data_IF_457733739887
#
_entry.id   IF_457733739887
#
_cell.length_a   1.000
_cell.length_b   1.000
_cell.length_c   1.000
_cell.angle_alpha   90.00
_cell.angle_beta   90.00
_cell.angle_gamma   90.00
#
_symmetry.space_group_name_H-M   'P 1'
#
loop_
_entity.id
_entity.type
_entity.pdbx_description
1 polymer ?
#
# COMPACT_ATOMS: atom_id res chain seq x y z
N UNK A 1 67.60 -2.97 -108.94
CA UNK A 1 66.27 -2.73 -109.16
C UNK A 1 65.42 -2.74 -107.88
N UNK A 2 64.85 -2.24 -107.50
CA UNK A 2 63.44 -2.32 -106.28
C UNK A 2 63.29 -3.67 -105.46
N UNK A 3 63.11 -4.17 -104.48
CA UNK A 3 62.44 -3.19 -103.43
C UNK A 3 61.36 -4.42 -102.88
N UNK A 4 60.99 -4.90 -101.67
CA UNK A 4 59.78 -5.38 -100.99
C UNK A 4 59.75 -6.96 -101.08
N UNK A 5 59.25 -7.54 -100.05
CA UNK A 5 58.88 -7.87 -98.84
C UNK A 5 58.75 -9.21 -98.22
N UNK A 6 59.09 -9.09 -96.91
CA UNK A 6 58.38 -9.52 -95.87
C UNK A 6 58.00 -10.56 -96.05
N UNK A 7 58.04 -11.73 -94.95
CA UNK A 7 57.91 -13.10 -94.15
C UNK A 7 56.43 -13.44 -94.40
N UNK A 8 56.38 -14.82 -95.21
CA UNK A 8 54.94 -15.26 -95.24
C UNK A 8 55.18 -16.78 -94.25
N UNK A 9 54.68 -16.58 -93.07
CA UNK A 9 53.88 -17.98 -92.48
C UNK A 9 53.01 -17.25 -91.27
N UNK A 10 52.23 -16.92 -90.84
CA UNK A 10 51.36 -16.98 -89.82
C UNK A 10 49.99 -17.79 -90.03
N UNK A 11 49.64 -19.26 -89.69
CA UNK A 11 48.56 -19.59 -90.08
C UNK A 11 47.63 -19.12 -89.21
N UNK A 12 46.66 -18.69 -90.06
CA UNK A 12 45.17 -18.09 -89.53
C UNK A 12 44.05 -19.22 -89.28
N UNK A 13 44.05 -19.53 -87.59
CA UNK A 13 42.93 -20.11 -86.84
C UNK A 13 42.37 -19.09 -86.69
N UNK A 14 40.64 -19.66 -87.71
CA UNK A 14 39.94 -18.82 -87.58
C UNK A 14 39.27 -19.74 -86.23
N UNK A 15 39.08 -19.01 -85.24
CA UNK A 15 38.25 -19.46 -84.11
C UNK A 15 36.49 -18.89 -84.38
N UNK A 16 35.80 -19.61 -84.11
CA UNK A 16 34.37 -19.04 -84.72
C UNK A 16 34.02 -18.94 -83.27
N UNK A 17 33.81 -17.61 -83.06
CA UNK A 17 33.31 -17.53 -81.85
C UNK A 17 31.38 -17.45 -81.68
N UNK A 18 31.26 -18.84 -81.13
CA UNK A 18 29.55 -18.45 -81.45
C UNK A 18 29.65 -17.23 -80.01
N UNK A 19 29.35 -16.13 -80.13
CA UNK A 19 28.79 -15.25 -79.21
C UNK A 19 27.28 -15.63 -79.35
N UNK A 20 27.19 -16.55 -78.36
CA UNK A 20 26.24 -16.81 -77.95
C UNK A 20 25.62 -15.90 -76.83
N UNK A 21 24.81 -14.57 -77.37
CA UNK A 21 23.92 -14.25 -76.72
C UNK A 21 23.71 -14.39 -75.41
N UNK A 22 24.48 -14.39 -74.48
CA UNK A 22 23.90 -14.59 -73.13
C UNK A 22 23.22 -13.37 -72.71
N UNK A 23 21.43 -13.94 -73.10
CA UNK A 23 20.08 -13.15 -72.32
C UNK A 23 20.60 -12.88 -70.81
N UNK A 24 20.96 -12.09 -70.69
CA UNK A 24 21.26 -11.11 -69.02
C UNK A 24 20.06 -11.72 -68.05
N UNK A 25 19.15 -12.33 -68.87
CA UNK A 25 17.39 -13.02 -68.20
C UNK A 25 16.99 -13.93 -68.79
N UNK A 26 16.68 -14.89 -67.91
CA UNK A 26 15.98 -16.23 -68.20
C UNK A 26 14.39 -15.57 -67.86
N UNK A 27 13.75 -15.94 -68.74
CA UNK A 27 12.18 -15.87 -68.40
C UNK A 27 11.00 -17.20 -68.18
N UNK A 28 11.08 -17.19 -67.03
CA UNK A 28 10.71 -18.46 -65.85
C UNK A 28 9.16 -18.50 -66.09
N UNK A 29 8.32 -17.33 -65.96
CA UNK A 29 6.94 -17.45 -66.38
C UNK A 29 6.76 -16.54 -67.41
N UNK A 30 6.08 -16.55 -68.07
CA UNK A 30 5.94 -15.51 -69.42
C UNK A 30 4.49 -15.14 -69.36
N UNK A 31 3.72 -13.93 -70.01
CA UNK A 31 2.82 -13.61 -70.57
C UNK A 31 2.06 -14.59 -71.20
N UNK A 32 0.53 -14.63 -70.53
CA UNK A 32 -0.35 -16.07 -71.70
C UNK A 32 0.49 -17.25 -71.78
N UNK A 33 0.84 -17.61 -70.12
CA UNK A 33 1.24 -18.94 -69.36
C UNK A 33 -0.19 -19.46 -68.68
N UNK A 34 -0.39 -20.69 -68.42
CA UNK A 34 -1.09 -21.88 -67.78
C UNK A 34 -0.77 -21.45 -66.70
N UNK A 35 -1.82 -21.11 -65.41
CA UNK A 35 -1.96 -20.78 -64.16
C UNK A 35 -3.02 -22.51 -64.08
N UNK A 36 -3.01 -23.03 -62.43
CA UNK A 36 -4.14 -23.34 -62.27
C UNK A 36 -4.78 -22.41 -61.41
N UNK A 37 -5.96 -22.11 -61.44
CA UNK A 37 -7.20 -21.44 -60.48
C UNK A 37 -8.17 -21.86 -59.59
N UNK A 38 -8.73 -21.66 -58.71
CA UNK A 38 -9.62 -22.16 -57.86
C UNK A 38 -11.21 -21.33 -57.76
N UNK A 39 -12.32 -21.85 -58.68
CA UNK A 39 -13.35 -21.42 -58.91
C UNK A 39 -14.48 -21.74 -58.04
N UNK A 40 -14.11 -22.57 -56.91
CA UNK A 40 -15.23 -23.14 -56.14
C UNK A 40 -15.40 -22.01 -55.09
N UNK A 41 -15.18 -22.07 -53.96
CA UNK A 41 -15.31 -21.09 -52.63
C UNK A 41 -14.09 -20.42 -51.86
N UNK A 42 -14.22 -19.81 -51.15
CA UNK A 42 -13.24 -19.16 -50.22
C UNK A 42 -12.59 -20.47 -49.62
N UNK A 43 -11.24 -20.35 -49.93
CA UNK A 43 -10.05 -21.25 -49.05
C UNK A 43 -9.91 -20.67 -47.58
N UNK A 44 -9.18 -21.80 -46.50
CA UNK A 44 -8.89 -21.24 -45.80
C UNK A 44 -7.96 -20.35 -45.28
N UNK A 45 -7.34 -20.09 -44.26
CA UNK A 45 -6.25 -18.61 -43.92
C UNK A 45 -4.76 -19.05 -44.26
N UNK A 46 -4.75 -20.62 -44.01
CA UNK A 46 -3.51 -20.49 -44.54
C UNK A 46 -3.53 -21.93 -45.61
N UNK A 47 -4.41 -21.66 -46.80
CA UNK A 47 -4.32 -22.31 -47.84
C UNK A 47 -3.38 -22.36 -48.60
N UNK A 48 -2.17 -21.46 -48.32
CA UNK A 48 -0.83 -21.60 -49.34
C UNK A 48 0.21 -22.24 -48.19
N UNK A 49 -0.17 -23.31 -47.22
CA UNK A 49 1.23 -23.75 -46.65
C UNK A 49 0.91 -25.48 -47.49
N UNK A 50 -0.55 -25.99 -47.15
CA UNK A 50 -0.42 -27.41 -48.04
C UNK A 50 -1.71 -27.19 -48.71
N UNK A 51 -1.25 -26.99 -49.99
CA UNK A 51 -1.84 -27.49 -51.25
C UNK A 51 -1.98 -28.60 -52.00
N UNK A 52 -3.74 -28.67 -52.07
CA UNK A 52 -3.91 -29.83 -53.11
C UNK A 52 -4.53 -29.28 -54.33
N UNK A 53 -3.80 -29.38 -54.90
CA UNK A 53 -3.97 -28.79 -56.82
C UNK A 53 -5.27 -29.70 -57.83
N UNK A 54 -5.87 -31.11 -57.15
CA UNK A 54 -6.70 -31.90 -57.38
C UNK A 54 -8.07 -31.12 -57.54
N UNK A 55 -8.09 -30.17 -57.29
CA UNK A 55 -9.75 -29.70 -56.96
C UNK A 55 -9.71 -28.01 -58.09
N UNK A 56 -8.71 -27.89 -58.48
CA UNK A 56 -8.08 -26.87 -59.24
C UNK A 56 -8.27 -26.91 -60.76
N UNK A 57 -8.80 -25.88 -61.59
CA UNK A 57 -8.95 -25.45 -63.23
C UNK A 57 -7.82 -25.28 -63.30
N UNK A 58 -7.44 -25.08 -64.99
CA UNK A 58 -6.17 -24.39 -65.48
C UNK A 58 -6.75 -23.82 -66.41
N UNK A 59 -5.85 -22.28 -66.78
CA UNK A 59 -6.51 -21.41 -67.46
C UNK A 59 -5.31 -20.47 -68.17
N UNK A 60 -5.24 -19.71 -68.83
CA UNK A 60 -4.16 -19.18 -69.72
C UNK A 60 -4.44 -17.71 -69.19
N UNK A 61 -3.06 -16.81 -68.63
CA UNK A 61 -3.37 -15.60 -68.36
C UNK A 61 -3.27 -14.75 -69.33
N UNK A 62 -3.98 -13.39 -69.11
CA UNK A 62 -5.06 -12.96 -68.14
C UNK A 62 -6.04 -13.49 -67.80
N UNK A 63 -5.65 -14.44 -66.56
CA UNK A 63 -7.58 -14.33 -66.01
C UNK A 63 -8.08 -14.14 -65.19
N UNK A 64 -9.61 -13.71 -65.34
CA UNK A 64 -10.62 -12.83 -65.11
C UNK A 64 -11.78 -12.59 -65.14
N UNK A 65 -12.59 -11.61 -64.87
CA UNK A 65 -14.05 -11.72 -65.36
C UNK A 65 -14.03 -9.76 -65.62
N UNK A 66 -15.21 -9.54 -66.37
CA UNK A 66 -15.41 -8.06 -66.87
C UNK A 66 -14.70 -7.39 -67.46
N UNK A 67 -13.67 -7.81 -68.08
CA UNK A 67 -12.34 -7.14 -69.19
C UNK A 67 -12.35 -8.34 -70.40
N UNK A 68 -12.47 -7.49 -71.69
CA UNK A 68 -12.37 -8.20 -72.87
C UNK A 68 -10.76 -9.08 -72.94
N UNK A 69 -9.86 -8.56 -72.26
CA UNK A 69 -8.40 -8.51 -72.23
C UNK A 69 -8.36 -10.25 -71.79
N UNK A 70 -9.01 -10.65 -71.38
CA UNK A 70 -8.56 -11.98 -70.13
C UNK A 70 -9.03 -13.03 -71.14
N UNK A 71 -7.51 -13.71 -71.26
CA UNK A 71 -7.59 -15.13 -71.95
C UNK A 71 -8.52 -15.96 -71.32
N UNK A 72 -8.76 -16.34 -70.09
CA UNK A 72 -9.42 -17.08 -69.43
C UNK A 72 -10.47 -16.50 -68.60
N UNK A 73 -11.79 -16.81 -68.75
CA UNK A 73 -12.95 -16.19 -67.60
C UNK A 73 -13.20 -16.80 -66.98
N UNK A 74 -13.05 -16.43 -65.55
CA UNK A 74 -13.06 -17.48 -64.33
C UNK A 74 -15.26 -16.90 -64.10
N UNK A 75 -15.76 -17.95 -64.06
CA UNK A 75 -17.18 -17.82 -63.60
C UNK A 75 -17.63 -17.27 -62.01
N UNK A 76 -18.25 -15.99 -62.24
CA UNK A 76 -19.02 -15.71 -61.21
C UNK A 76 -20.06 -15.81 -60.83
N UNK A 77 -20.91 -15.92 -59.58
CA UNK A 77 -22.02 -16.75 -59.17
C UNK A 77 -23.45 -15.36 -60.01
N UNK A 78 -24.16 -16.09 -60.16
CA UNK A 78 -25.48 -15.10 -61.18
C UNK A 78 -25.99 -14.30 -60.22
N UNK A 79 -26.03 -14.19 -59.54
CA UNK A 79 -26.31 -13.28 -58.28
C UNK A 79 -24.85 -11.82 -58.76
N UNK A 80 -25.40 -10.91 -59.64
CA UNK A 80 -24.69 -9.43 -59.76
C UNK A 80 -24.15 -8.96 -58.55
N UNK A 81 -25.21 -9.16 -57.17
CA UNK A 81 -25.04 -8.22 -55.87
C UNK A 81 -24.01 -8.83 -54.58
N UNK A 82 -23.17 -10.21 -54.94
CA UNK A 82 -22.58 -10.54 -54.37
C UNK A 82 -21.27 -11.30 -54.78
N UNK A 83 -20.40 -10.86 -55.42
CA UNK A 83 -19.17 -11.82 -55.56
C UNK A 83 -17.86 -11.84 -54.80
N UNK A 84 -17.84 -12.48 -54.91
CA UNK A 84 -16.49 -13.76 -54.19
C UNK A 84 -15.17 -12.09 -53.85
N UNK A 85 -15.18 -11.74 -52.99
CA UNK A 85 -14.17 -10.35 -53.35
C UNK A 85 -12.43 -11.39 -53.18
N UNK A 86 -12.14 -12.57 -53.18
CA UNK A 86 -10.78 -13.32 -53.73
C UNK A 86 -10.99 -14.06 -54.43
N UNK A 87 -9.83 -14.53 -55.38
CA UNK A 87 -9.35 -15.73 -56.10
C UNK A 87 -7.78 -15.95 -56.21
N UNK A 88 -7.78 -17.03 -56.65
CA UNK A 88 -6.95 -17.72 -56.00
C UNK A 88 -6.13 -18.81 -57.52
N UNK A 89 -5.30 -18.09 -57.12
CA UNK A 89 -4.09 -18.86 -58.32
C UNK A 89 -2.92 -19.55 -57.71
N UNK A 90 -2.23 -20.69 -58.77
CA UNK A 90 -0.98 -21.34 -58.15
C UNK A 90 -0.25 -21.63 -59.56
N UNK A 91 1.00 -21.44 -59.57
CA UNK A 91 2.21 -22.42 -60.81
C UNK A 91 2.79 -23.20 -60.07
N UNK A 92 3.37 -24.06 -60.50
CA UNK A 92 4.56 -24.99 -60.45
C UNK A 92 5.29 -24.59 -61.43
N UNK A 93 6.53 -24.54 -61.04
CA UNK A 93 8.06 -23.88 -61.74
C UNK A 93 8.92 -24.93 -61.06
N UNK A 94 10.05 -25.55 -62.08
CA UNK A 94 11.08 -25.95 -61.90
C UNK A 94 12.34 -25.02 -62.63
N UNK A 95 13.31 -25.32 -61.73
CA UNK A 95 14.33 -24.19 -61.25
C UNK A 95 15.40 -25.11 -61.44
N UNK A 96 16.02 -24.99 -62.78
CA UNK A 96 16.94 -25.80 -63.16
C UNK A 96 18.60 -25.03 -62.24
N UNK A 97 19.13 -24.09 -62.32
CA UNK A 97 19.85 -22.90 -61.69
C UNK A 97 19.36 -22.29 -61.24
N UNK A 98 19.82 -21.41 -59.79
CA UNK A 98 19.30 -20.50 -59.31
C UNK A 98 19.60 -19.21 -60.21
N UNK A 99 19.29 -18.30 -60.26
CA UNK A 99 19.45 -16.86 -60.69
C UNK A 99 20.17 -15.66 -59.71
N UNK A 100 20.84 -14.85 -59.68
CA UNK A 100 21.34 -14.05 -58.83
C UNK A 100 20.37 -12.80 -58.10
N UNK A 101 19.30 -13.00 -58.67
CA UNK A 101 17.86 -11.79 -58.81
C UNK A 101 16.43 -12.90 -59.21
N UNK A 102 15.59 -12.42 -58.51
CA UNK A 102 14.69 -12.55 -59.50
C UNK A 102 13.59 -11.27 -59.84
N UNK A 103 12.87 -10.98 -60.30
CA UNK A 103 12.31 -10.10 -61.14
C UNK A 103 10.18 -10.35 -60.95
N UNK A 104 9.71 -10.09 -60.30
CA UNK A 104 8.11 -10.67 -60.22
C UNK A 104 7.39 -9.02 -61.34
N UNK A 105 6.62 -9.27 -62.01
CA UNK A 105 5.92 -8.37 -62.69
C UNK A 105 4.03 -8.95 -62.43
N UNK A 106 3.68 -8.18 -61.90
CA UNK A 106 2.26 -8.47 -61.52
C UNK A 106 1.25 -7.58 -62.13
N UNK A 107 0.51 -8.35 -62.93
CA UNK A 107 -0.58 -7.79 -63.14
C UNK A 107 -1.95 -8.18 -62.31
N UNK A 108 -2.24 -6.99 -61.58
CA UNK A 108 -3.64 -7.57 -60.93
C UNK A 108 -4.81 -6.44 -60.80
N UNK A 109 -6.07 -6.63 -60.36
CA UNK A 109 -7.11 -5.52 -59.92
C UNK A 109 -7.78 -6.57 -59.11
N UNK A 110 -8.20 -5.47 -57.82
CA UNK A 110 -6.94 -4.38 -57.16
C UNK A 110 -6.15 -5.17 -56.38
N UNK A 111 -6.02 -5.67 -55.68
CA UNK A 111 -5.07 -6.34 -54.81
C UNK A 111 -4.12 -7.77 -54.63
N UNK A 112 -3.36 -8.02 -54.23
CA UNK A 112 -2.66 -8.79 -54.60
C UNK A 112 -1.32 -9.67 -53.16
N UNK A 113 -1.85 -10.62 -52.82
CA UNK A 113 -0.51 -11.25 -52.22
C UNK A 113 0.08 -12.41 -52.75
N UNK A 114 0.86 -13.19 -52.79
CA UNK A 114 2.04 -13.62 -53.65
C UNK A 114 2.54 -14.40 -52.69
N UNK A 115 2.80 -15.45 -52.78
CA UNK A 115 3.46 -16.47 -51.52
C UNK A 115 4.24 -17.30 -52.46
N UNK A 116 5.11 -18.19 -51.91
CA UNK A 116 6.59 -18.73 -52.41
C UNK A 116 6.70 -19.51 -51.73
N UNK A 117 6.53 -21.30 -51.97
CA UNK A 117 6.83 -22.42 -51.22
C UNK A 117 5.98 -22.29 -49.54
N UNK A 118 4.99 -22.02 -49.96
CA UNK A 118 4.56 -21.54 -48.40
C UNK A 118 4.50 -20.66 -47.39
N UNK A 119 5.61 -19.57 -47.48
CA UNK A 119 5.83 -18.28 -47.32
C UNK A 119 5.01 -17.05 -47.87
N UNK A 120 4.66 -16.29 -47.32
CA UNK A 120 3.90 -14.81 -47.92
C UNK A 120 5.40 -13.92 -48.10
N UNK A 121 5.88 -14.09 -49.76
CA UNK A 121 6.74 -12.82 -50.05
C UNK A 121 6.69 -11.29 -50.43
N UNK A 122 5.46 -11.27 -50.69
CA UNK A 122 5.05 -9.70 -50.71
C UNK A 122 3.27 -9.72 -51.11
N UNK A 123 3.06 -8.35 -50.77
CA UNK A 123 1.97 -7.67 -51.00
C UNK A 123 1.66 -6.63 -51.84
N UNK A 124 0.71 -6.50 -52.49
CA UNK A 124 0.81 -5.54 -53.44
C UNK A 124 -0.57 -4.79 -53.21
N UNK A 125 -1.08 -3.24 -53.00
CA UNK A 125 -2.20 -2.88 -52.85
C UNK A 125 -3.16 -3.49 -51.49
N UNK A 126 -2.94 -4.28 -50.53
CA UNK A 126 -3.16 -5.16 -49.29
C UNK A 126 -2.81 -4.36 -48.23
N UNK A 127 -3.65 -4.66 -47.29
CA UNK A 127 -3.42 -3.66 -45.92
C UNK A 127 -2.49 -4.91 -45.17
N UNK A 128 -2.09 -3.88 -44.14
CA UNK A 128 -0.52 -4.92 -43.00
C UNK A 128 -1.37 -5.58 -41.73
N UNK A 129 -2.68 -6.43 -41.77
CA UNK A 129 -3.17 -6.69 -41.42
C UNK A 129 -2.87 -8.45 -41.82
N UNK A 130 -3.64 -9.47 -40.51
CA UNK A 130 -4.10 -10.90 -41.14
C UNK A 130 -5.03 -10.84 -42.41
N UNK A 131 -4.54 -11.59 -43.73
CA UNK A 131 -4.64 -12.04 -45.08
C UNK A 131 -5.81 -12.94 -44.66
N UNK A 132 -7.22 -12.45 -45.11
CA UNK A 132 -7.93 -13.62 -45.18
C UNK A 132 -9.12 -13.78 -46.15
N UNK A 133 -9.65 -14.40 -46.31
CA UNK A 133 -10.13 -14.59 -47.65
C UNK A 133 -11.51 -13.54 -48.03
N UNK A 134 -11.50 -12.99 -46.87
CA UNK A 134 -12.62 -11.59 -47.03
C UNK A 134 -11.99 -9.85 -47.04
N UNK A 135 -10.65 -10.59 -46.72
CA UNK A 135 -9.71 -9.30 -46.89
C UNK A 135 -10.00 -8.50 -47.96
N UNK A 136 -10.35 -7.63 -48.19
CA UNK A 136 -10.42 -6.43 -49.23
C UNK A 136 -8.90 -5.58 -49.55
N UNK A 137 -8.42 -5.06 -51.13
CA UNK A 137 -7.41 -4.39 -51.20
C UNK A 137 -7.45 -2.83 -50.61
N UNK A 138 -6.60 -1.86 -50.21
CA UNK A 138 -6.49 -0.85 -49.73
C UNK A 138 -7.45 -0.03 -50.42
N UNK A 139 -7.43 0.09 -52.30
CA UNK A 139 -7.88 1.22 -53.18
C UNK A 139 -8.35 0.29 -53.90
N UNK A 140 -9.33 0.93 -54.81
CA UNK A 140 -9.59 0.17 -56.23
C UNK A 140 -8.47 0.96 -57.58
N UNK A 141 -8.02 -0.15 -57.91
CA UNK A 141 -6.69 0.25 -59.36
C UNK A 141 -8.23 1.11 -60.29
N UNK A 142 -7.96 1.80 -61.07
CA UNK A 142 -8.57 2.35 -62.10
C UNK A 142 -7.83 2.93 -63.64
N UNK A 143 -8.64 2.71 -64.60
CA UNK A 143 -8.07 3.47 -65.95
C UNK A 143 -6.79 2.97 -66.72
N UNK A 144 -5.68 3.89 -66.60
CA UNK A 144 -4.48 3.08 -66.78
C UNK A 144 -3.91 2.25 -66.27
N UNK A 145 -4.25 2.73 -64.95
CA UNK A 145 -3.20 1.13 -63.81
C UNK A 145 -3.44 -0.44 -63.83
N UNK A 146 -4.93 -0.19 -64.47
CA UNK A 146 -5.38 -1.44 -64.32
C UNK A 146 -5.00 -2.72 -65.15
N UNK A 147 -4.14 -2.13 -66.07
CA UNK A 147 -3.31 -3.24 -67.14
C UNK A 147 -1.78 -2.57 -66.79
N UNK A 148 -1.54 -2.59 -65.80
CA UNK A 148 0.03 -1.96 -65.31
C UNK A 148 0.53 -3.05 -64.78
N UNK A 149 1.73 -3.80 -65.09
CA UNK A 149 2.45 -4.46 -64.33
C UNK A 149 3.30 -4.04 -63.07
N UNK A 150 3.31 -4.61 -62.37
CA UNK A 150 3.87 -4.11 -61.26
C UNK A 150 5.41 -4.85 -60.99
N UNK A 151 6.40 -4.01 -60.44
CA UNK A 151 7.50 -5.12 -61.16
C UNK A 151 8.10 -5.06 -59.61
N UNK A 152 8.76 -5.79 -58.81
CA UNK A 152 8.91 -6.83 -57.22
C UNK A 152 10.42 -7.51 -57.67
N UNK A 153 11.35 -7.18 -57.31
CA UNK A 153 12.67 -7.60 -56.93
C UNK A 153 13.24 -8.27 -55.64
N UNK A 154 13.50 -9.41 -55.72
CA UNK A 154 14.15 -10.35 -54.95
C UNK A 154 15.46 -10.84 -55.00
N UNK A 155 15.72 -10.82 -54.13
CA UNK A 155 17.60 -12.09 -53.76
C UNK A 155 16.61 -13.58 -54.58
N UNK A 156 18.38 -14.42 -54.35
CA UNK A 156 18.12 -15.41 -54.91
C UNK A 156 17.35 -16.77 -53.62
N UNK A 157 17.11 -15.93 -52.83
CA UNK A 157 16.99 -17.29 -51.59
C UNK A 157 15.39 -17.73 -51.60
N UNK A 158 14.71 -16.93 -52.15
CA UNK A 158 13.19 -17.31 -52.33
C UNK A 158 13.02 -18.21 -52.83
N UNK A 159 14.05 -18.83 -53.76
CA UNK A 159 13.52 -20.37 -54.81
C UNK A 159 14.86 -21.33 -54.37
N UNK A 160 14.10 -22.44 -54.57
CA UNK A 160 15.26 -23.41 -54.67
C UNK A 160 15.42 -24.12 -55.87
N UNK A 161 16.81 -24.99 -55.66
CA UNK A 161 17.04 -25.84 -57.01
C UNK A 161 15.43 -26.93 -57.11
N UNK A 162 14.89 -26.84 -58.33
CA UNK A 162 14.19 -28.01 -58.24
C UNK A 162 12.35 -27.50 -58.18
N UNK A 163 11.77 -28.32 -57.80
CA UNK A 163 10.23 -28.14 -57.68
C UNK A 163 10.42 -26.70 -56.77
N UNK A 164 9.49 -25.23 -57.34
CA UNK A 164 9.28 -24.69 -56.69
C UNK A 164 7.47 -24.29 -57.10
N UNK A 165 6.88 -23.90 -55.65
CA UNK A 165 5.28 -23.24 -55.67
C UNK A 165 4.79 -21.64 -55.87
N UNK A 166 4.78 -21.83 -56.48
CA UNK A 166 3.92 -19.77 -56.83
C UNK A 166 2.72 -19.54 -56.72
N UNK A 167 1.89 -19.32 -55.34
CA UNK A 167 0.48 -19.07 -55.01
C UNK A 167 0.41 -17.34 -54.75
N UNK A 168 -0.67 -17.19 -55.46
CA UNK A 168 -1.57 -16.15 -55.25
C UNK A 168 -2.92 -15.85 -54.73
N UNK A 169 -3.08 -15.15 -54.13
CA UNK A 169 -4.05 -14.56 -54.01
C UNK A 169 -4.36 -13.12 -54.40
N UNK A 170 -5.47 -13.12 -55.14
CA UNK A 170 -6.38 -11.54 -55.55
C UNK A 170 -7.09 -10.96 -55.11
N UNK A 171 -7.36 -10.17 -54.69
CA UNK A 171 -8.34 -9.49 -53.60
C UNK A 171 -8.93 -7.88 -54.26
N UNK A 172 -10.37 -8.23 -54.32
CA UNK A 172 -11.31 -6.95 -54.82
C UNK A 172 -11.36 -5.70 -53.75
N UNK A 173 -11.24 -4.68 -54.03
CA UNK A 173 -11.43 -3.46 -52.98
C UNK A 173 -13.29 -2.96 -52.63
N UNK A 174 -14.09 -3.75 -53.87
CA UNK A 174 -15.33 -4.30 -52.72
C UNK A 174 -15.86 -5.47 -53.94
N UNK A 175 -17.28 -5.75 -53.20
CA UNK A 175 -17.69 -7.16 -53.10
C UNK A 175 -18.40 -6.97 -54.62
N UNK A 176 -19.11 -5.70 -54.86
CA UNK A 176 -19.85 -6.13 -56.11
C UNK A 176 -18.87 -5.39 -57.16
N UNK A 177 -17.89 -5.09 -57.25
CA UNK A 177 -16.52 -5.28 -58.25
C UNK A 177 -16.91 -5.92 -59.78
N UNK A 178 -17.01 -4.54 -60.79
CA UNK A 178 -17.33 -5.25 -62.24
C UNK A 178 -16.29 -5.96 -62.73
N UNK A 179 -15.30 -6.70 -62.46
CA UNK A 179 -13.95 -6.87 -62.90
C UNK A 179 -13.39 -7.86 -62.18
N UNK A 180 -12.22 -8.31 -62.51
CA UNK A 180 -10.74 -8.87 -61.77
C UNK A 180 -9.77 -8.99 -62.82
N UNK A 181 -8.66 -9.09 -62.89
CA UNK A 181 -7.58 -9.60 -63.60
C UNK A 181 -5.98 -9.79 -62.97
N UNK A 182 -5.64 -11.16 -63.44
CA UNK A 182 -4.42 -11.73 -63.10
C UNK A 182 -3.52 -11.99 -63.87
N UNK A 183 -2.58 -11.18 -63.90
CA UNK A 183 -1.25 -12.03 -64.61
C UNK A 183 0.00 -12.17 -63.59
N UNK A 184 0.61 -13.07 -63.97
CA UNK A 184 2.35 -12.37 -63.48
C UNK A 184 3.65 -13.04 -64.50
N UNK A 185 4.21 -12.77 -64.75
CA UNK A 185 5.52 -13.04 -65.39
C UNK A 185 6.48 -12.85 -64.05
N UNK A 186 7.42 -13.86 -64.16
CA UNK A 186 8.68 -14.18 -63.76
C UNK A 186 10.00 -14.17 -64.23
N UNK A 187 11.06 -13.74 -64.09
CA UNK A 187 12.20 -13.26 -64.68
C UNK A 187 13.29 -13.33 -63.92
N UNK A 188 14.25 -14.60 -64.40
CA UNK A 188 15.30 -14.58 -63.73
C UNK A 188 16.83 -13.89 -64.09
N UNK A 189 17.58 -13.37 -63.32
CA UNK A 189 18.58 -12.28 -63.77
C UNK A 189 19.72 -12.79 -63.17
N UNK A 190 20.82 -12.48 -64.31
CA UNK A 190 22.26 -13.01 -64.46
C UNK A 190 23.13 -11.32 -63.89
N UNK A 191 22.48 -10.60 -64.19
CA UNK A 191 23.40 -9.18 -63.63
C UNK A 191 23.63 -8.80 -62.70
N UNK A 192 24.93 -8.47 -62.18
CA UNK A 192 25.29 -7.85 -60.85
C UNK A 192 24.62 -6.67 -60.49
N UNK A 193 24.14 -5.78 -61.78
CA UNK A 193 23.44 -4.58 -61.49
C UNK A 193 22.31 -4.93 -60.81
N UNK A 194 21.62 -5.50 -60.94
CA UNK A 194 19.58 -6.07 -60.17
C UNK A 194 20.21 -6.52 -58.83
N UNK A 195 21.44 -7.25 -58.48
CA UNK A 195 22.29 -7.63 -57.21
C UNK A 195 22.42 -6.32 -56.73
N UNK A 196 22.99 -5.54 -57.05
CA UNK A 196 23.01 -4.21 -56.42
C UNK A 196 22.23 -3.35 -55.80
N UNK A 197 20.85 -3.04 -56.45
CA UNK A 197 19.60 -2.52 -56.27
C UNK A 197 18.94 -3.42 -55.41
N UNK A 198 18.73 -4.30 -55.67
CA UNK A 198 18.35 -5.75 -54.01
C UNK A 198 19.14 -5.50 -53.27
N UNK A 199 20.44 -5.40 -53.08
CA UNK A 199 20.83 -5.27 -51.73
C UNK A 199 20.92 -4.01 -51.09
N UNK A 200 20.60 -2.49 -51.80
CA UNK A 200 20.65 -1.32 -51.48
C UNK A 200 19.25 -1.27 -51.01
N UNK A 201 18.18 -2.10 -51.57
CA UNK A 201 17.10 -2.15 -50.81
C UNK A 201 17.09 -2.36 -49.58
N UNK A 202 17.05 -3.81 -50.08
CA UNK A 202 17.39 -4.37 -48.10
C UNK A 202 18.11 -3.89 -47.34
N UNK A 203 19.06 -2.83 -47.80
CA UNK A 203 19.74 -1.79 -47.21
C UNK A 203 19.35 -0.94 -46.32
N UNK A 204 18.45 -0.14 -46.91
CA UNK A 204 17.60 0.75 -46.28
C UNK A 204 16.35 0.32 -45.76
N UNK A 205 16.03 -1.01 -46.11
CA UNK A 205 14.71 -1.45 -45.24
C UNK A 205 15.19 -1.45 -43.65
N UNK A 206 16.37 -2.03 -43.81
CA UNK A 206 17.06 -2.92 -42.31
C UNK A 206 17.49 -1.38 -41.91
N UNK A 207 18.07 -0.60 -42.19
CA UNK A 207 18.79 0.67 -41.84
C UNK A 207 17.71 1.23 -41.28
N UNK A 208 16.14 1.38 -41.83
CA UNK A 208 14.89 2.01 -41.40
C UNK A 208 14.06 1.10 -40.23
N UNK A 209 14.27 0.34 -40.39
CA UNK A 209 13.97 -0.93 -39.01
C UNK A 209 14.84 -0.95 -37.32
N UNK A 210 16.62 -0.45 -38.01
CA UNK A 210 17.03 -0.14 -36.99
C UNK A 210 16.71 1.45 -36.20
N UNK A 211 16.36 2.06 -37.19
CA UNK A 211 16.13 3.44 -36.50
C UNK A 211 14.82 3.49 -35.65
N UNK A 212 13.56 2.44 -35.80
CA UNK A 212 12.73 2.26 -35.78
C UNK A 212 12.50 1.47 -34.39
N UNK A 213 13.13 0.89 -34.27
CA UNK A 213 13.79 0.02 -32.70
C UNK A 213 14.68 0.88 -32.09
N UNK A 214 15.45 1.79 -32.18
CA UNK A 214 15.74 2.91 -31.52
C UNK A 214 14.51 3.45 -31.03
N UNK A 215 13.98 4.30 -31.77
CA UNK A 215 12.86 5.43 -31.19
C UNK A 215 12.17 4.68 -30.40
N UNK A 216 11.43 3.30 -30.78
CA UNK A 216 10.53 2.26 -29.87
C UNK A 216 11.33 2.26 -28.42
N UNK A 217 12.89 1.83 -28.34
CA UNK A 217 13.57 1.85 -27.42
C UNK A 217 13.40 2.93 -26.55
N UNK A 218 13.70 4.32 -26.86
CA UNK A 218 13.69 5.71 -26.36
C UNK A 218 12.03 5.54 -25.80
N UNK A 219 11.10 5.61 -26.70
CA UNK A 219 9.91 5.55 -25.86
C UNK A 219 9.53 5.17 -24.87
N UNK A 220 10.00 3.72 -25.03
CA UNK A 220 9.67 2.48 -23.70
C UNK A 220 10.54 3.29 -22.77
N UNK A 221 12.01 3.81 -22.30
CA UNK A 221 12.10 4.12 -21.79
C UNK A 221 12.33 5.09 -20.93
N UNK A 222 11.63 6.38 -21.75
CA UNK A 222 10.49 7.48 -21.33
C UNK A 222 9.63 6.98 -20.44
N UNK A 223 8.62 6.37 -20.97
CA UNK A 223 7.40 5.97 -20.16
C UNK A 223 7.53 5.45 -18.88
N UNK A 224 8.61 4.14 -18.93
CA UNK A 224 9.40 3.98 -18.00
C UNK A 224 9.49 4.76 -16.66
N UNK A 225 10.63 6.19 -17.05
CA UNK A 225 10.25 7.22 -16.43
C UNK A 225 9.54 7.73 -15.88
N UNK A 226 8.59 8.26 -16.67
CA UNK A 226 7.11 8.75 -16.51
C UNK A 226 6.89 8.30 -14.82
N UNK A 227 6.69 7.03 -15.22
CA UNK A 227 6.12 6.43 -14.61
C UNK A 227 6.54 5.63 -13.26
N UNK A 228 7.68 5.75 -13.11
CA UNK A 228 8.53 6.26 -12.03
C UNK A 228 8.00 7.41 -11.03
N UNK A 229 8.49 8.29 -12.08
CA UNK A 229 8.18 10.07 -11.52
C UNK A 229 6.54 10.18 -10.61
N UNK A 230 6.02 9.53 -12.09
CA UNK A 230 4.18 9.65 -11.45
C UNK A 230 3.99 9.19 -9.76
N UNK A 231 4.70 7.43 -9.59
CA UNK A 231 4.73 7.18 -8.26
C UNK A 231 5.13 7.84 -7.16
N UNK A 232 6.29 8.38 -7.73
CA UNK A 232 7.47 9.33 -6.75
C UNK A 232 6.65 10.50 -6.26
N UNK A 233 5.73 11.39 -6.89
CA UNK A 233 4.78 12.01 -6.94
C UNK A 233 3.75 12.13 -5.96
N UNK A 234 2.84 10.07 -6.26
CA UNK A 234 2.00 9.61 -5.48
C UNK A 234 2.63 9.45 -3.75
N UNK A 235 3.97 9.03 -3.72
CA UNK A 235 4.81 8.86 -2.96
C UNK A 235 5.12 10.24 -2.03
N UNK A 236 5.47 11.13 -2.29
CA UNK A 236 5.96 12.62 -2.14
C UNK A 236 4.20 12.79 -1.27
N UNK A 237 3.08 12.92 -2.14
CA UNK A 237 2.10 13.35 -1.36
C UNK A 237 1.25 12.61 -0.37
N UNK A 238 1.39 11.61 -0.34
CA UNK A 238 0.74 10.22 0.82
C UNK A 238 1.71 10.75 1.84
N UNK A 239 3.16 10.70 1.92
CA UNK A 239 4.31 11.43 2.77
C UNK A 239 3.67 13.08 3.49
N UNK A 240 2.90 14.08 2.77
CA UNK A 240 2.78 15.12 3.17
C UNK A 240 1.61 15.49 4.07
N UNK A 241 0.51 14.11 3.50
CA UNK A 241 -0.53 14.11 4.42
C UNK A 241 -0.24 13.05 5.48
N UNK A 242 0.46 12.22 5.99
CA UNK A 242 0.97 11.61 6.78
C UNK A 242 1.27 12.28 8.16
N UNK A 243 2.45 13.88 7.58
CA UNK A 243 3.37 14.35 8.72
C UNK A 243 2.02 15.32 8.68
N UNK A 244 1.19 16.49 8.12
CA UNK A 244 0.09 16.94 8.59
C UNK A 244 -1.07 16.35 9.19
N UNK A 245 -1.45 14.82 9.20
CA UNK A 245 -1.91 14.30 10.28
C UNK A 245 -1.20 13.90 11.93
N UNK A 246 -0.01 13.26 11.25
CA UNK A 246 0.82 13.86 13.20
C UNK A 246 1.46 14.76 13.46
N UNK A 247 1.24 15.80 12.91
CA UNK A 247 1.05 17.25 13.37
C UNK A 247 -0.10 17.97 14.04
N UNK A 248 -1.13 17.70 13.46
CA UNK A 248 -2.69 17.72 13.93
C UNK A 248 -2.87 16.71 15.42
N UNK A 249 -2.43 15.59 15.24
CA UNK A 249 -2.24 14.43 16.52
C UNK A 249 -1.45 15.18 17.68
N UNK A 250 -0.53 15.86 17.26
CA UNK A 250 0.38 16.16 18.31
C UNK A 250 -0.29 17.09 18.84
N UNK A 251 -0.68 18.84 18.32
CA UNK A 251 -1.78 19.33 18.45
C UNK A 251 -2.65 18.56 19.57
N UNK A 252 -3.62 18.25 19.36
CA UNK A 252 -4.35 17.64 20.04
C UNK A 252 -4.01 16.84 21.34
N UNK A 253 -3.17 16.36 21.32
CA UNK A 253 -2.15 15.47 22.43
C UNK A 253 -1.95 16.89 23.61
N UNK A 254 -0.89 17.88 22.92
CA UNK A 254 -0.95 19.06 23.83
C UNK A 254 -1.97 19.84 24.79
N UNK A 255 -3.04 19.82 23.76
CA UNK A 255 -4.44 20.96 23.64
C UNK A 255 -5.34 19.46 25.61
N UNK A 256 -5.13 18.35 25.17
CA UNK A 256 -5.38 17.41 26.19
C UNK A 256 -4.83 17.44 27.56
N UNK A 257 -3.41 17.53 27.42
CA UNK A 257 -2.41 17.57 28.04
C UNK A 257 -2.65 19.01 29.44
N UNK A 258 -2.79 20.13 28.47
CA UNK A 258 -2.65 20.93 29.19
C UNK A 258 -4.52 21.16 30.25
N UNK A 259 -5.54 20.60 29.75
CA UNK A 259 -6.66 20.36 30.14
C UNK A 259 -6.54 19.86 31.14
N UNK A 260 -6.00 18.55 31.15
CA UNK A 260 -5.72 17.50 32.40
C UNK A 260 -5.01 18.09 33.12
N UNK A 261 -4.33 18.77 32.98
CA UNK A 261 -3.12 19.60 34.50
C UNK A 261 -3.80 20.57 34.91
N UNK A 262 -4.88 21.29 34.05
CA UNK A 262 -5.33 22.56 34.23
C UNK A 262 -6.86 21.75 35.39
N UNK A 263 -7.21 20.64 35.12
CA UNK A 263 -8.43 20.13 35.97
C UNK A 263 -7.73 19.53 37.27
N UNK A 264 -6.37 19.02 37.43
CA UNK A 264 -5.63 17.93 37.72
C UNK A 264 -5.72 19.49 39.02
N UNK A 265 -4.95 20.66 38.76
CA UNK A 265 -5.10 21.97 39.79
C UNK A 265 -6.01 22.47 40.60
N UNK A 266 -7.08 22.09 39.81
CA UNK A 266 -8.44 23.04 40.69
C UNK A 266 -8.90 21.59 41.63
N UNK A 267 -8.27 20.84 41.40
CA UNK A 267 -8.91 19.34 41.58
C UNK A 267 -8.11 19.36 43.38
N UNK A 268 -6.24 19.38 43.23
CA UNK A 268 -5.59 19.46 44.26
C UNK A 268 -5.95 21.24 45.46
N UNK A 269 -6.37 21.83 44.54
CA UNK A 269 -7.08 23.12 45.43
C UNK A 269 -8.31 23.05 45.93
N UNK A 270 -9.15 22.42 45.80
CA UNK A 270 -10.62 21.98 46.47
C UNK A 270 -9.73 21.24 47.75
N UNK A 271 -9.43 19.73 47.26
CA UNK A 271 -8.83 18.97 48.29
C UNK A 271 -7.87 19.81 49.59
N UNK A 272 -7.34 20.50 48.94
CA UNK A 272 -6.47 21.62 49.86
C UNK A 272 -7.61 22.07 50.73
N UNK A 273 -8.44 22.98 50.19
CA UNK A 273 -9.67 23.60 51.07
C UNK A 273 -10.09 22.76 51.73
N UNK A 274 -10.88 21.91 51.32
CA UNK A 274 -11.64 20.70 52.35
C UNK A 274 -10.70 20.36 53.72
N UNK A 275 -9.00 19.98 52.86
CA UNK A 275 -8.39 19.53 54.46
C UNK A 275 -7.87 20.55 55.42
N UNK A 276 -7.69 21.89 54.91
CA UNK A 276 -7.81 23.29 55.55
C UNK A 276 -9.29 23.49 56.60
N UNK A 277 -10.39 23.12 56.23
CA UNK A 277 -11.30 23.24 56.44
C UNK A 277 -11.62 21.83 57.40
N UNK A 278 -11.19 20.66 57.28
CA UNK A 278 -11.22 19.46 57.90
C UNK A 278 -10.33 19.81 59.53
N UNK A 279 -9.41 20.73 59.23
CA UNK A 279 -7.86 20.56 60.26
C UNK A 279 -7.96 21.57 61.13
N UNK A 280 -9.30 22.59 60.66
CA UNK A 280 -9.57 23.50 61.88
C UNK A 280 -11.13 22.90 62.22
N UNK A 281 -12.06 22.14 61.78
CA UNK A 281 -13.02 21.37 63.01
C UNK A 281 -12.16 20.52 63.80
N UNK A 282 -11.32 19.47 63.94
CA UNK A 282 -10.70 18.83 64.67
C UNK A 282 -9.92 19.91 65.90
N UNK A 283 -9.26 21.02 65.34
CA UNK A 283 -8.50 21.93 66.38
C UNK A 283 -9.75 22.61 67.43
N UNK A 284 -10.48 23.21 66.96
CA UNK A 284 -12.02 23.40 67.06
C UNK A 284 -12.51 22.57 68.77
N UNK A 285 -12.98 21.10 68.11
CA UNK A 285 -13.42 19.81 69.14
C UNK A 285 -12.38 19.72 70.13
N UNK A 286 -10.80 20.02 69.88
CA UNK A 286 -9.91 19.70 70.71
C UNK A 286 -9.91 20.90 71.51
N UNK A 287 -10.18 22.43 71.64
CA UNK A 287 -10.65 23.36 72.30
C UNK A 287 -11.56 23.36 72.77
N UNK A 288 -12.69 22.65 72.68
CA UNK A 288 -14.24 22.63 73.60
C UNK A 288 -13.66 21.28 74.91
N UNK A 289 -12.69 20.29 74.16
CA UNK A 289 -12.43 19.24 74.90
C UNK A 289 -11.50 19.73 76.25
N UNK A 290 -10.19 20.98 75.83
CA UNK A 290 -10.05 21.25 77.09
C UNK A 290 -10.54 21.76 77.81
N UNK A 291 -11.42 22.62 77.23
CA UNK A 291 -12.22 23.43 78.22
C UNK A 291 -13.09 23.04 79.29
N UNK A 292 -13.83 21.98 78.63
CA UNK A 292 -14.50 20.94 79.74
C UNK A 292 -12.93 20.22 80.49
N UNK A 293 -12.15 20.09 80.34
CA UNK A 293 -11.13 19.10 81.21
C UNK A 293 -11.31 21.09 82.12
N UNK A 294 -11.25 21.92 82.02
CA UNK A 294 -10.67 22.76 82.87
C UNK A 294 -11.53 23.03 83.83
N UNK A 295 -13.11 23.10 83.45
CA UNK A 295 -14.06 23.83 84.30
C UNK A 295 -14.35 22.54 85.02
N UNK A 296 -14.23 21.15 84.42
CA UNK A 296 -14.74 19.82 86.04
C UNK A 296 -12.71 20.57 87.10
N UNK A 297 -11.63 20.52 86.36
CA UNK A 297 -10.92 21.45 87.41
C UNK A 297 -11.28 22.31 88.66
N UNK A 298 -11.77 23.44 88.04
CA UNK A 298 -12.01 24.62 89.15
C UNK A 298 -13.53 23.74 89.88
N UNK A 299 -14.54 23.39 89.63
CA UNK A 299 -14.87 22.64 89.54
C UNK A 299 -14.74 21.74 91.39
N UNK A 300 -14.22 20.89 91.02
CA UNK A 300 -13.80 19.86 92.25
C UNK A 300 -12.86 20.45 92.93
N UNK A 301 -11.69 21.66 92.48
CA UNK A 301 -11.46 22.65 93.18
C UNK A 301 -11.84 23.63 94.30
N UNK A 302 -13.21 23.85 93.96
CA UNK A 302 -13.82 25.03 94.87
C UNK A 302 -14.89 23.93 95.78
N UNK A 303 -14.77 22.61 95.33
CA UNK A 303 -15.59 21.54 96.49
C UNK A 303 -14.56 20.98 97.39
N UNK A 304 -13.15 21.32 97.28
CA UNK A 304 -12.21 21.21 98.06
C UNK A 304 -11.32 21.97 98.96
N UNK A 305 -12.01 23.49 98.53
CA UNK A 305 -11.98 24.56 99.05
C UNK A 305 -12.97 24.59 100.38
N UNK A 306 -14.44 24.79 99.61
CA UNK A 306 -15.68 24.24 100.81
C UNK A 306 -15.40 23.40 101.54
N UNK A 307 -14.88 22.29 101.29
CA UNK A 307 -14.33 21.19 102.21
C UNK A 307 -13.68 21.66 103.33
N UNK A 308 -12.52 22.30 102.91
CA UNK A 308 -11.91 23.14 103.68
C UNK A 308 -11.93 24.14 105.02
N UNK A 309 -12.80 25.00 104.47
CA UNK A 309 -13.62 25.99 105.60
C UNK A 309 -14.72 25.31 106.19
N UNK A 310 -15.25 24.08 105.50
CA UNK A 310 -16.44 23.68 106.54
C UNK A 310 -15.53 22.65 107.46
N UNK A 311 -14.25 22.13 107.12
CA UNK A 311 -13.66 21.60 108.54
C UNK A 311 -12.79 23.09 109.33
N UNK A 312 -13.49 23.96 109.11
CA UNK A 312 -12.54 25.21 110.39
C UNK A 312 -13.57 25.83 111.70
N UNK A 313 -14.56 24.90 110.77
CA UNK A 313 -16.39 25.69 111.69
C UNK A 313 -15.97 24.73 113.10
N UNK A 314 -16.16 25.39 114.55
CA UNK A 314 -16.21 25.11 115.62
C UNK A 314 -17.95 24.94 115.95
N UNK A 315 -18.69 24.17 115.82
CA UNK A 315 -20.15 24.13 116.34
C UNK A 315 -20.13 22.48 116.77
N UNK A 316 -21.26 22.63 117.74
CA UNK A 316 -21.77 21.82 118.77
C UNK A 316 -22.48 20.55 117.82
N UNK A 317 -23.02 21.16 117.14
CA UNK A 317 -23.77 19.84 116.12
C UNK A 317 -22.80 19.21 114.85
N UNK A 318 -22.01 18.33 115.33
CA UNK A 318 -21.04 17.73 114.40
C UNK A 318 -21.74 16.63 113.55
N UNK A 319 -23.30 16.22 113.47
CA UNK A 319 -23.73 15.52 112.82
C UNK A 319 -23.97 16.02 111.09
N UNK A 320 -24.59 17.41 111.83
CA UNK A 320 -24.58 18.41 110.34
C UNK A 320 -23.55 18.68 109.23
N UNK A 321 -22.05 18.75 110.41
CA UNK A 321 -20.67 19.22 109.48
C UNK A 321 -20.59 17.72 108.73
N UNK A 322 -20.95 16.37 109.45
CA UNK A 322 -20.57 15.36 108.86
C UNK A 322 -21.46 14.91 107.82
N UNK A 323 -23.00 15.19 107.60
CA UNK A 323 -23.59 15.05 106.34
C UNK A 323 -22.95 16.49 105.54
N UNK A 324 -22.82 17.48 105.75
CA UNK A 324 -21.88 18.45 104.79
C UNK A 324 -20.70 17.68 104.15
N UNK A 325 -19.76 17.35 104.84
CA UNK A 325 -19.25 16.66 104.05
C UNK A 325 -19.40 15.21 103.37
N UNK A 326 -19.94 14.66 103.94
CA UNK A 326 -20.77 13.40 103.31
C UNK A 326 -21.32 13.75 101.70
N UNK A 327 -21.51 14.84 101.74
CA UNK A 327 -22.48 14.95 100.04
C UNK A 327 -21.35 16.00 99.59
N UNK A 328 -20.20 16.56 99.77
CA UNK A 328 -18.60 17.23 99.24
C UNK A 328 -18.20 15.90 98.68
N UNK A 329 -18.17 14.63 99.51
CA UNK A 329 -17.82 13.75 99.40
C UNK A 329 -18.27 12.55 98.05
N UNK A 330 -19.64 12.74 98.48
CA UNK A 330 -19.81 12.29 96.65
C UNK A 330 -20.27 12.89 95.82
N UNK A 331 -20.17 14.19 95.69
CA UNK A 331 -19.66 15.26 94.68
C UNK A 331 -18.34 14.56 94.14
N UNK A 332 -17.59 14.47 94.97
CA UNK A 332 -16.07 14.43 94.37
C UNK A 332 -15.86 12.73 93.87
N UNK A 333 -16.34 12.03 94.80
CA UNK A 333 -16.53 10.36 94.16
C UNK A 333 -17.88 10.14 93.17
N UNK A 334 -18.09 11.30 92.44
CA UNK A 334 -19.39 10.50 91.34
C UNK A 334 -18.76 10.84 90.50
N UNK A 335 -18.27 9.55 89.79
CA UNK A 335 -17.52 9.15 88.56
C UNK A 335 -18.82 9.64 87.33
N UNK A 336 -20.15 9.97 87.10
CA UNK A 336 -20.59 10.15 86.42
C UNK A 336 -19.89 11.23 85.59
N UNK A 337 -19.59 12.69 85.89
CA UNK A 337 -19.06 13.22 84.50
C UNK A 337 -17.69 12.63 83.86
N UNK A 338 -17.06 11.71 84.75
CA UNK A 338 -15.81 10.94 84.27
C UNK A 338 -16.09 9.84 82.69
N UNK A 339 -17.89 9.52 83.35
CA UNK A 339 -18.02 8.66 82.31
C UNK A 339 -19.22 9.24 81.00
N UNK A 340 -19.08 10.61 81.25
CA UNK A 340 -19.88 11.09 79.91
C UNK A 340 -18.04 11.71 78.90
N UNK A 341 -17.38 11.99 79.71
CA UNK A 341 -16.34 12.58 79.42
C UNK A 341 -15.43 11.48 78.72
N UNK A 342 -15.54 10.08 78.95
CA UNK A 342 -14.95 8.99 78.49
C UNK A 342 -15.45 8.67 77.03
N UNK A 343 -17.06 8.60 77.31
CA UNK A 343 -17.41 8.28 75.80
C UNK A 343 -17.51 9.52 74.91
N UNK A 344 -17.46 10.49 74.82
CA UNK A 344 -17.08 12.10 74.40
C UNK A 344 -15.78 11.23 73.43
N UNK A 345 -14.50 11.63 74.24
CA UNK A 345 -13.14 11.41 73.74
C UNK A 345 -13.07 9.95 72.91
N UNK A 346 -13.98 9.07 73.54
CA UNK A 346 -13.94 7.76 73.11
C UNK A 346 -14.11 8.08 70.97
N UNK A 347 -15.65 8.45 71.07
CA UNK A 347 -16.30 9.09 69.83
C UNK A 347 -15.27 10.06 69.26
N UNK A 348 -14.29 11.16 69.59
CA UNK A 348 -13.47 11.61 68.98
C UNK A 348 -12.04 11.20 68.30
N UNK A 349 -11.81 10.40 69.06
CA UNK A 349 -10.15 10.07 69.40
C UNK A 349 -10.51 8.41 68.83
N UNK A 350 -11.04 8.13 67.45
CA UNK A 350 -11.12 7.01 66.86
C UNK A 350 -11.25 5.90 67.74
N UNK A 351 -12.66 6.23 69.11
CA UNK A 351 -12.44 4.59 69.63
C UNK A 351 -11.29 4.02 70.57
N UNK A 352 -10.04 5.54 71.23
CA UNK A 352 -9.09 5.24 71.54
C UNK A 352 -8.85 4.21 72.82
N UNK A 353 -10.21 4.48 73.33
CA UNK A 353 -9.90 3.24 74.83
C UNK A 353 -10.77 2.14 74.45
N UNK A 354 -11.27 2.03 73.56
CA UNK A 354 -11.34 0.54 72.99
C UNK A 354 -9.91 -0.19 72.45
N UNK A 355 -9.29 0.72 71.16
CA UNK A 355 -7.87 0.18 70.90
C UNK A 355 -6.95 0.17 72.03
N UNK A 356 -6.51 0.59 73.26
CA UNK A 356 -6.14 0.81 74.42
C UNK A 356 -6.11 -0.80 74.75
N UNK A 357 -7.48 -0.72 75.57
CA UNK A 357 -8.03 -1.75 76.35
C UNK A 357 -7.96 -3.10 75.45
N UNK A 358 -7.74 -2.87 74.44
CA UNK A 358 -7.93 -4.38 73.26
C UNK A 358 -6.17 -4.77 73.09
N UNK A 359 -5.53 -3.85 73.24
CA UNK A 359 -3.86 -4.20 73.46
C UNK A 359 -3.79 -4.08 75.23
N UNK A 360 -3.64 -3.58 75.93
CA UNK A 360 -3.50 -3.55 77.04
C UNK A 360 -4.60 -3.94 78.18
N UNK A 361 -5.32 -5.11 78.70
CA UNK A 361 -6.37 -5.17 79.36
C UNK A 361 -6.16 -4.89 81.09
N UNK A 362 -4.82 -4.48 81.46
CA UNK A 362 -4.61 -4.70 83.12
C UNK A 362 -4.14 -3.30 83.15
N UNK A 363 -4.76 -2.12 81.72
CA UNK A 363 -4.45 -0.95 82.19
C UNK A 363 -5.87 -0.43 83.57
N UNK A 364 -6.06 0.13 84.88
CA UNK A 364 -7.20 0.65 85.60
C UNK A 364 -7.80 1.83 84.93
N UNK A 365 -8.76 1.95 85.60
CA UNK A 365 -9.56 2.99 85.44
C UNK A 365 -9.09 4.44 85.44
N UNK A 366 -8.56 4.67 86.70
CA UNK A 366 -7.31 6.09 86.91
C UNK A 366 -6.21 5.99 85.89
N UNK A 367 -5.79 4.51 85.48
CA UNK A 367 -4.13 5.16 84.78
C UNK A 367 -5.34 5.11 83.04
N UNK A 368 -6.76 4.66 82.69
CA UNK A 368 -7.09 5.28 81.66
C UNK A 368 -7.55 6.74 81.55
N UNK A 369 -7.60 7.39 82.86
CA UNK A 369 -7.89 8.76 83.08
C UNK A 369 -6.53 9.54 82.33
N UNK A 370 -5.20 9.06 82.85
CA UNK A 370 -3.77 9.54 82.76
C UNK A 370 -3.62 9.60 81.35
N UNK A 371 -4.07 8.18 80.90
CA UNK A 371 -3.39 7.85 79.14
C UNK A 371 -4.02 8.82 78.41
N UNK A 372 -5.33 9.37 78.79
CA UNK A 372 -6.39 9.95 77.81
C UNK A 372 -5.91 11.89 77.86
N UNK A 373 -5.32 12.33 79.51
CA UNK A 373 -4.75 13.54 79.25
C UNK A 373 -3.80 13.62 78.75
N UNK A 374 -2.96 12.51 78.78
CA UNK A 374 -1.63 12.27 77.73
C UNK A 374 -1.65 12.50 76.23
N UNK A 375 -2.50 11.87 75.88
CA UNK A 375 -3.18 11.83 74.58
C UNK A 375 -3.82 13.57 74.41
N UNK A 376 -4.27 14.10 75.37
CA UNK A 376 -4.52 15.69 75.16
C UNK A 376 -3.40 17.12 75.26
N UNK A 377 -2.16 15.72 75.11
CA UNK A 377 -1.17 16.62 75.12
C UNK A 377 -0.86 17.68 76.42
N UNK A 378 -1.27 17.33 77.67
CA UNK A 378 -1.62 18.05 78.66
C UNK A 378 0.00 18.17 79.68
N UNK A 379 0.62 18.57 80.14
CA UNK A 379 2.11 18.56 80.88
C UNK A 379 1.31 17.85 82.18
N UNK A 380 2.55 17.40 82.79
CA UNK A 380 2.27 16.53 84.26
C UNK A 380 2.24 17.56 85.31
N UNK A 381 2.32 18.67 85.16
CA UNK A 381 1.92 19.50 86.40
C UNK A 381 0.06 20.00 85.86
N UNK A 382 -0.16 19.98 84.48
CA UNK A 382 -1.41 20.14 84.74
C UNK A 382 -2.10 18.86 84.57
N UNK A 383 -1.93 18.12 84.61
CA UNK A 383 -2.67 16.27 84.91
C UNK A 383 -2.81 16.47 86.70
N UNK A 384 -1.77 16.99 87.26
CA UNK A 384 -1.48 17.26 88.69
C UNK A 384 -2.92 17.64 89.39
N UNK A 385 -2.90 19.04 88.81
CA UNK A 385 -3.87 19.67 89.18
C UNK A 385 -5.33 19.25 88.91
N UNK A 386 -5.37 18.18 87.25
CA UNK A 386 -6.92 17.95 87.15
C UNK A 386 -6.98 17.17 87.85
N UNK A 387 -6.05 16.32 88.15
CA UNK A 387 -6.35 14.77 89.26
C UNK A 387 -6.21 15.46 90.90
N UNK A 388 -5.84 16.62 91.17
CA UNK A 388 -5.89 16.92 91.77
C UNK A 388 -4.98 16.25 93.06
N UNK A 389 -3.75 15.63 92.61
CA UNK A 389 -2.62 15.09 93.43
C UNK A 389 -1.49 15.60 92.77
N UNK A 390 -0.01 15.25 93.71
CA UNK A 390 1.23 15.52 93.24
C UNK A 390 1.66 15.62 92.22
N UNK A 391 2.33 16.52 91.52
CA UNK A 391 2.89 16.15 90.48
C UNK A 391 3.96 14.78 90.56
N UNK A 392 4.49 14.22 91.41
CA UNK A 392 4.84 13.37 91.23
C UNK A 392 4.49 12.24 91.69
N UNK A 393 3.18 12.14 92.05
CA UNK A 393 2.63 11.03 91.14
C UNK A 393 1.89 10.76 90.31
N UNK A 394 1.59 11.94 89.71
CA UNK A 394 1.86 11.54 87.98
C UNK A 394 2.69 10.96 87.17
N UNK A 395 4.13 11.58 87.73
CA UNK A 395 5.02 10.87 87.12
C UNK A 395 5.10 9.34 87.68
N UNK A 396 4.76 8.83 88.54
CA UNK A 396 4.78 7.58 89.22
C UNK A 396 3.39 6.67 88.63
N UNK A 397 2.51 7.38 88.15
CA UNK A 397 1.63 6.80 87.53
C UNK A 397 2.05 6.83 85.83
N UNK A 398 2.63 7.45 84.87
CA UNK A 398 3.38 7.17 83.99
C UNK A 398 4.30 5.84 83.86
N UNK A 399 4.75 5.97 85.22
CA UNK A 399 6.15 4.80 85.18
C UNK A 399 5.06 3.35 85.27
N UNK A 400 4.25 3.32 85.90
CA UNK A 400 3.44 2.12 86.08
C UNK A 400 2.75 2.13 84.88
N UNK A 401 1.99 2.70 84.22
CA UNK A 401 1.50 2.52 83.37
C UNK A 401 2.63 2.03 81.77
N UNK A 402 3.48 2.52 81.92
CA UNK A 402 4.68 2.33 81.17
C UNK A 402 5.17 0.51 81.20
N UNK A 403 4.88 0.37 82.28
CA UNK A 403 5.65 -1.13 83.09
C UNK A 403 4.14 -1.98 82.75
N UNK A 404 2.98 -1.61 82.43
CA UNK A 404 1.61 -2.45 82.82
C UNK A 404 2.23 -2.47 81.17
N UNK A 405 2.24 -1.68 80.11
CA UNK A 405 2.07 -1.82 78.79
C UNK A 405 3.42 -2.36 78.08
N UNK A 406 4.27 -3.00 78.83
CA UNK A 406 5.52 -3.80 78.76
C UNK A 406 6.26 -3.23 77.63
N UNK A 407 6.53 -1.63 78.00
CA UNK A 407 7.23 -0.67 76.75
C UNK A 407 8.38 -0.28 77.54
N UNK A 408 9.66 -0.46 76.72
CA UNK A 408 10.98 -0.26 76.97
C UNK A 408 11.33 1.18 77.48
N UNK A 409 12.28 1.13 77.90
CA UNK A 409 12.98 2.17 78.39
C UNK A 409 12.63 3.58 77.53
N UNK A 410 13.27 2.98 76.06
CA UNK A 410 13.56 4.11 75.09
C UNK A 410 12.19 4.70 74.70
N UNK A 411 10.90 4.09 74.86
CA UNK A 411 9.69 4.70 74.30
C UNK A 411 8.86 5.72 75.12
N UNK A 412 9.13 6.70 74.43
CA UNK A 412 8.30 7.57 75.25
C UNK A 412 6.96 7.39 75.56
N UNK A 413 6.38 7.67 76.45
CA UNK A 413 4.60 7.13 76.87
C UNK A 413 3.79 7.30 75.84
N UNK A 414 4.09 9.12 75.60
CA UNK A 414 3.10 10.12 75.35
C UNK A 414 2.95 9.63 73.21
N UNK A 415 4.24 9.41 72.56
CA UNK A 415 4.39 9.24 71.59
C UNK A 415 3.81 7.93 71.35
N UNK A 416 3.99 6.72 72.14
CA UNK A 416 2.85 5.50 71.87
C UNK A 416 1.77 5.79 72.16
N UNK A 417 1.08 6.59 73.15
CA UNK A 417 -0.40 6.52 73.06
C UNK A 417 -0.98 7.53 71.73
N UNK A 418 -0.06 8.35 70.86
CA UNK A 418 -0.18 8.98 70.25
C UNK A 418 -0.32 8.53 69.05
N UNK A 419 -0.12 6.94 68.82
CA UNK A 419 -0.26 6.35 67.48
C UNK A 419 -0.91 4.53 67.78
N UNK A 420 -1.88 4.83 68.89
CA UNK A 420 -2.58 3.64 69.25
C UNK A 420 -3.92 4.62 68.42
#
# INVERSE_FOLDING_TARGET
MKILHKIKSIRFVLIFLNISSVLSQDILIKNEETWYYYDQDYLETDWYKDLNLSNWKTGITPIGYGDRKNNTTIHTEKDKNVRKVTKYFAKKIFIKNTHLAYEFKLLRDDGAVVYVNGKELFRDNMPNSTIGAKTVAISTVKDKDEHKYYQHFFDNSIFKEGENTILVSVHQSYITSSDCIFSLELLGHESLEILSFVVENKNKTTSNLENRIELLNLKFENEKTLSKKENLENVKFSLQILVFILSVLLIISIVVIYFTLQNGKKRIAEINQNLIASKSELLEKEKEMVSLSTNLLHHKQYFKEIKADVKGIKTEDKSLIKSINHQIDYVLENDEDWQILKQHFNAVHENFFDKLLAKHPSITETELRHCMFIKLHLQTKEIARILLIDPRSVQTARYRIKKKMDLNEEIDLRDYLLNI
#
